data_IF_047864713946
#
_entry.id   IF_047864713946
#
_cell.length_a   1.000
_cell.length_b   1.000
_cell.length_c   1.000
_cell.angle_alpha   90.00
_cell.angle_beta   90.00
_cell.angle_gamma   90.00
#
_symmetry.space_group_name_H-M   'P 1'
#
loop_
_entity.id
_entity.type
_entity.pdbx_description
1 polymer ?
#
# COMPACT_ATOMS: atom_id res chain seq x y z
N UNK A 1 -9.81 -21.33 1.29
CA UNK A 1 -8.46 -21.26 1.80
C UNK A 1 -8.69 -19.32 1.73
N UNK A 2 -8.40 -18.92 2.87
CA UNK A 2 -8.53 -17.18 2.93
C UNK A 2 -6.85 -16.98 2.22
N UNK A 3 -7.71 -15.41 1.55
CA UNK A 3 -6.20 -15.17 0.87
C UNK A 3 -5.77 -14.10 1.62
N UNK A 4 -4.75 -14.31 2.50
CA UNK A 4 -3.93 -13.30 3.53
C UNK A 4 -3.06 -12.58 2.49
N UNK A 5 -2.40 -11.54 2.89
CA UNK A 5 -1.21 -10.75 2.94
C UNK A 5 -0.37 -11.62 3.64
N UNK A 6 1.08 -12.09 2.79
CA UNK A 6 2.14 -12.27 4.11
C UNK A 6 2.49 -11.23 4.49
N UNK A 7 3.93 -11.36 5.32
CA UNK A 7 4.46 -10.20 6.25
C UNK A 7 4.37 -9.07 5.54
N UNK A 8 4.20 -7.95 5.74
CA UNK A 8 4.37 -6.66 5.35
C UNK A 8 5.46 -5.60 5.99
N UNK A 9 6.57 -5.50 5.50
CA UNK A 9 7.57 -4.54 6.36
C UNK A 9 7.53 -2.92 5.98
N UNK A 10 7.25 -2.81 7.11
CA UNK A 10 7.47 -1.02 7.16
C UNK A 10 8.93 -0.47 7.52
N UNK A 11 9.61 0.09 6.89
CA UNK A 11 10.82 0.79 7.54
C UNK A 11 11.13 2.58 7.42
N UNK A 12 11.69 2.59 8.52
CA UNK A 12 11.65 4.04 8.84
C UNK A 12 12.98 4.52 8.95
N UNK A 13 13.66 5.43 8.37
CA UNK A 13 14.78 5.74 8.31
C UNK A 13 15.02 7.23 8.82
N UNK A 14 15.55 6.63 10.33
CA UNK A 14 15.83 8.58 10.98
C UNK A 14 16.87 9.24 10.71
N UNK A 15 17.10 10.10 10.93
CA UNK A 15 18.63 10.84 11.27
C UNK A 15 18.73 11.08 12.85
N UNK A 16 19.85 11.28 12.85
CA UNK A 16 20.00 11.40 14.94
C UNK A 16 18.87 12.05 15.64
N UNK A 17 18.21 13.51 15.02
CA UNK A 17 17.59 14.25 15.33
C UNK A 17 16.16 13.56 15.28
N UNK A 18 15.96 12.44 15.33
CA UNK A 18 14.47 11.58 15.14
C UNK A 18 13.54 11.92 13.93
N UNK A 19 14.54 12.84 12.98
CA UNK A 19 13.53 13.48 11.51
C UNK A 19 13.31 12.11 10.40
N UNK A 20 12.50 11.94 9.47
CA UNK A 20 12.56 11.42 8.60
C UNK A 20 13.70 11.35 7.72
N UNK A 21 14.72 10.87 7.29
CA UNK A 21 15.62 11.07 6.17
C UNK A 21 14.96 10.36 4.88
N UNK A 22 14.92 11.44 3.67
CA UNK A 22 14.61 10.98 2.61
C UNK A 22 15.21 10.34 1.63
N UNK A 23 15.00 8.96 1.17
CA UNK A 23 16.55 8.79 0.19
C UNK A 23 16.37 8.74 -1.23
N UNK A 24 17.05 9.09 -2.40
CA UNK A 24 16.47 8.66 -3.05
C UNK A 24 15.84 7.11 -3.98
N UNK A 25 15.20 7.13 -4.88
CA UNK A 25 14.63 6.00 -5.31
C UNK A 25 15.34 4.71 -5.54
N UNK A 26 16.59 4.92 -6.14
CA UNK A 26 17.85 3.67 -6.58
C UNK A 26 18.13 3.15 -4.96
N UNK A 27 18.46 3.99 -4.28
CA UNK A 27 19.01 3.19 -2.82
C UNK A 27 17.71 2.79 -2.18
N UNK A 28 16.62 2.93 -2.64
CA UNK A 28 15.28 1.96 -1.32
C UNK A 28 14.96 1.15 -2.33
N UNK A 29 15.57 1.30 -4.01
CA UNK A 29 15.64 -0.40 -4.69
C UNK A 29 16.57 -1.46 -4.30
N UNK A 30 17.64 -0.69 -3.88
CA UNK A 30 18.50 -1.55 -3.68
C UNK A 30 18.41 -2.23 -2.20
N UNK A 31 17.87 -1.44 -1.06
CA UNK A 31 17.70 -2.03 -0.12
C UNK A 31 16.38 -3.15 -0.22
N UNK A 32 14.97 -2.71 -0.99
CA UNK A 32 14.13 -3.68 -1.06
C UNK A 32 14.46 -4.77 -1.90
N UNK A 33 15.93 -4.95 -2.76
CA UNK A 33 16.24 -5.91 -3.21
C UNK A 33 16.67 -7.25 -2.43
N UNK A 34 17.78 -6.51 -1.27
CA UNK A 34 18.54 -7.10 -0.04
C UNK A 34 17.36 -7.65 0.47
N UNK A 35 16.72 -6.76 0.80
CA UNK A 35 15.49 -7.11 1.98
C UNK A 35 15.01 -8.84 1.46
N UNK A 36 14.30 -8.77 0.49
CA UNK A 36 13.72 -9.84 -0.39
C UNK A 36 14.45 -11.06 -0.90
N UNK A 37 15.98 -10.49 -0.83
CA UNK A 37 16.99 -12.07 -0.99
C UNK A 37 16.84 -12.57 0.18
N UNK A 38 16.89 -11.76 1.61
CA UNK A 38 17.13 -12.37 2.62
C UNK A 38 16.00 -13.25 3.19
N UNK A 39 14.90 -12.27 3.11
CA UNK A 39 13.24 -12.70 3.71
C UNK A 39 12.67 -12.86 2.65
N UNK A 40 12.14 -13.92 2.28
CA UNK A 40 10.80 -14.24 1.24
C UNK A 40 9.33 -14.33 1.96
N UNK A 41 9.35 -14.29 2.91
CA UNK A 41 7.87 -14.14 3.79
C UNK A 41 7.59 -12.54 3.49
N UNK A 42 8.18 -11.45 3.36
CA UNK A 42 7.61 -10.26 3.26
C UNK A 42 7.01 -10.18 1.70
N UNK A 43 5.73 -9.72 1.52
CA UNK A 43 5.20 -9.34 0.42
C UNK A 43 5.14 -7.49 -0.31
N UNK A 44 5.28 -7.22 0.92
CA UNK A 44 5.76 -5.74 0.51
C UNK A 44 6.44 -5.64 1.76
N UNK A 45 7.53 -4.32 0.89
CA UNK A 45 8.47 -2.79 1.73
C UNK A 45 7.91 -1.99 1.47
N UNK A 46 7.39 -1.31 2.91
CA UNK A 46 6.37 -0.20 2.87
C UNK A 46 7.71 1.13 3.32
N UNK A 47 8.10 2.23 2.61
CA UNK A 47 9.22 3.04 2.94
C UNK A 47 8.39 4.21 3.62
N UNK A 48 8.70 4.79 4.81
CA UNK A 48 7.75 5.55 5.49
C UNK A 48 8.73 6.97 5.36
N UNK A 49 7.53 7.54 4.32
CA UNK A 49 8.06 8.96 3.99
C UNK A 49 8.15 10.13 4.70
N UNK A 50 6.62 10.16 5.46
CA UNK A 50 6.48 11.28 6.72
C UNK A 50 5.53 10.62 7.80
N UNK A 51 5.78 10.88 9.29
CA UNK A 51 4.94 10.70 10.38
C UNK A 51 3.67 11.84 10.43
N UNK A 52 2.94 11.58 10.59
CA UNK A 52 1.92 11.87 11.48
C UNK A 52 1.44 11.44 12.84
N UNK A 53 1.11 12.06 13.66
CA UNK A 53 0.59 12.03 14.90
C UNK A 53 -0.69 11.66 14.73
N UNK A 54 -1.21 10.69 14.25
CA UNK A 54 -2.90 10.17 13.99
C UNK A 54 -2.50 8.64 14.58
N UNK A 55 -3.16 8.84 15.60
CA UNK A 55 -2.86 7.16 16.98
C UNK A 55 -3.63 6.22 16.19
N UNK A 56 -4.09 6.10 14.63
CA UNK A 56 -5.12 5.48 14.47
C UNK A 56 -4.32 4.07 13.48
N UNK A 57 -4.67 2.65 14.04
CA UNK A 57 -3.60 1.64 13.71
C UNK A 57 -3.73 1.43 12.37
N UNK A 58 -4.77 1.37 11.75
CA UNK A 58 -5.25 0.66 10.44
C UNK A 58 -5.46 1.69 9.27
N UNK A 59 -5.22 1.62 7.80
CA UNK A 59 -5.08 1.88 7.18
C UNK A 59 -5.96 0.87 5.89
N UNK A 60 -6.50 1.55 4.81
CA UNK A 60 -7.52 0.37 4.42
C UNK A 60 -7.07 0.71 2.94
N UNK A 61 -6.60 -0.28 1.50
CA UNK A 61 -6.37 -0.12 0.42
C UNK A 61 -7.78 -0.12 -0.06
N UNK A 62 -8.25 0.55 -1.42
CA UNK A 62 -9.14 0.11 -2.25
C UNK A 62 -8.61 -0.18 -3.48
N UNK A 63 -9.26 -1.64 -4.55
CA UNK A 63 -8.86 -2.32 -5.44
C UNK A 63 -9.45 -2.15 -6.39
N UNK A 64 -10.35 -1.76 -7.25
CA UNK A 64 -10.99 -1.90 -8.50
C UNK A 64 -10.39 -1.94 -9.83
N UNK A 65 -10.55 -3.16 -10.25
CA UNK A 65 -9.91 -3.44 -11.85
C UNK A 65 -10.70 -4.16 -12.66
N UNK A 66 -11.06 -3.53 -13.88
CA UNK A 66 -11.57 -4.16 -15.61
C UNK A 66 -10.69 -5.32 -15.58
N UNK A 67 -11.54 -6.27 -16.26
CA UNK A 67 -10.68 -7.32 -16.78
C UNK A 67 -11.34 -8.34 -18.11
N UNK A 68 -10.95 -8.69 -19.09
CA UNK A 68 -11.49 -9.66 -19.90
C UNK A 68 -11.21 -10.81 -19.87
N UNK A 69 -9.65 -11.27 -20.09
CA UNK A 69 -8.95 -12.11 -20.12
C UNK A 69 -8.47 -12.61 -18.76
N UNK A 70 -8.08 -12.08 -17.43
CA UNK A 70 -8.01 -12.02 -16.26
C UNK A 70 -6.21 -12.30 -16.20
N UNK A 71 -5.63 -12.32 -17.91
CA UNK A 71 -4.45 -11.72 -18.14
C UNK A 71 -4.00 -10.14 -17.42
N UNK A 72 -4.68 -9.24 -18.11
CA UNK A 72 -4.70 -8.09 -18.42
C UNK A 72 -5.78 -7.22 -17.20
N UNK A 73 -5.57 -6.56 -16.14
CA UNK A 73 -6.53 -5.62 -16.02
C UNK A 73 -6.15 -4.07 -15.84
N UNK A 74 -7.18 -3.14 -16.37
CA UNK A 74 -6.82 -1.65 -16.53
C UNK A 74 -7.44 -1.64 -15.05
N UNK A 75 -6.90 0.01 -14.34
CA UNK A 75 -8.07 0.18 -13.09
C UNK A 75 -9.22 1.05 -13.67
N UNK A 76 -10.27 0.17 -12.87
CA UNK A 76 -11.37 1.06 -13.09
C UNK A 76 -11.19 2.50 -12.88
N UNK A 77 -12.11 3.31 -13.73
CA UNK A 77 -12.20 4.63 -13.88
C UNK A 77 -13.57 5.16 -13.18
N UNK A 78 -13.36 5.02 -11.42
CA UNK A 78 -14.70 5.36 -10.89
C UNK A 78 -14.46 6.73 -10.42
N UNK A 79 -15.73 7.17 -10.65
CA UNK A 79 -16.32 8.60 -10.29
C UNK A 79 -15.57 8.95 -8.35
N UNK A 80 -14.44 9.96 -8.67
CA UNK A 80 -13.67 10.57 -7.63
C UNK A 80 -14.88 11.34 -6.56
N UNK A 81 -15.86 11.25 -6.92
CA UNK A 81 -17.10 11.81 -5.74
C UNK A 81 -17.51 10.32 -5.13
N UNK A 82 -17.66 9.29 -5.97
CA UNK A 82 -17.68 7.97 -5.41
C UNK A 82 -17.17 6.67 -4.48
N UNK A 83 -15.35 7.74 -4.77
CA UNK A 83 -14.39 7.17 -3.81
C UNK A 83 -14.33 7.73 -2.50
N UNK A 84 -14.69 9.19 -2.87
CA UNK A 84 -14.68 10.00 -1.69
C UNK A 84 -16.15 9.47 -0.47
N UNK A 85 -17.26 9.16 -1.07
CA UNK A 85 -17.84 8.57 -0.52
C UNK A 85 -17.85 7.28 0.43
N UNK A 86 -16.85 6.44 -0.55
CA UNK A 86 -16.77 5.25 -0.26
C UNK A 86 -15.66 4.98 1.08
N UNK A 87 -14.83 6.09 0.98
CA UNK A 87 -13.71 6.35 2.39
C UNK A 87 -14.25 6.92 3.51
N UNK A 88 -15.44 8.15 3.17
CA UNK A 88 -16.59 8.47 4.24
C UNK A 88 -17.16 7.88 5.19
N UNK A 89 -17.59 6.51 4.31
CA UNK A 89 -18.56 5.42 5.39
C UNK A 89 -17.08 4.64 5.79
N UNK A 90 -16.20 4.12 4.99
CA UNK A 90 -15.07 3.38 5.57
C UNK A 90 -15.24 4.05 7.04
N UNK A 91 -14.54 5.11 6.87
CA UNK A 91 -14.34 6.24 8.37
C UNK A 91 -14.80 6.21 9.18
N UNK A 92 -16.28 6.19 8.90
CA UNK A 92 -17.15 6.11 9.80
C UNK A 92 -17.82 5.02 10.66
N UNK A 93 -17.71 4.20 9.85
CA UNK A 93 -18.49 2.53 10.35
C UNK A 93 -16.64 1.62 11.41
N UNK A 94 -15.79 2.16 10.56
CA UNK A 94 -14.15 1.39 11.16
C UNK A 94 -13.86 2.59 12.02
N UNK A 95 -13.91 3.09 13.01
CA UNK A 95 -12.92 3.77 13.54
C UNK A 95 -11.72 3.79 14.19
N UNK A 96 -10.75 2.50 14.11
CA UNK A 96 -9.66 2.53 13.96
C UNK A 96 -8.98 2.61 12.58
N UNK A 97 -9.49 3.15 11.82
CA UNK A 97 -9.17 3.23 10.40
C UNK A 97 -8.12 4.97 10.32
N UNK A 98 -7.49 5.19 9.32
CA UNK A 98 -6.52 6.51 9.61
C UNK A 98 -7.07 6.67 8.05
N UNK A 99 -6.37 5.95 7.27
CA UNK A 99 -6.97 6.78 6.19
C UNK A 99 -7.15 5.51 4.81
N UNK A 100 -7.50 5.76 3.58
CA UNK A 100 -7.78 4.80 3.07
C UNK A 100 -7.54 5.21 1.74
N UNK A 101 -7.31 4.34 0.75
CA UNK A 101 -6.08 4.65 -0.51
C UNK A 101 -6.61 3.83 -1.60
N UNK A 102 -6.34 4.41 -2.91
CA UNK A 102 -6.74 3.51 -4.01
C UNK A 102 -5.67 3.33 -4.90
N UNK A 103 -5.48 1.93 -4.81
CA UNK A 103 -4.40 1.32 -6.19
C UNK A 103 -4.82 1.58 -7.30
N UNK A 104 -3.91 1.93 -8.14
CA UNK A 104 -4.03 2.91 -9.56
C UNK A 104 -2.64 1.88 -10.04
N UNK A 105 -2.02 0.90 -9.80
CA UNK A 105 -1.35 0.21 -10.93
C UNK A 105 -2.16 -1.15 -11.72
N UNK A 106 -1.91 -1.13 -12.58
CA UNK A 106 -2.11 -1.61 -13.71
C UNK A 106 -2.05 -3.18 -13.72
N UNK A 107 -2.84 -4.15 -14.13
CA UNK A 107 -2.20 -6.14 -14.11
C UNK A 107 -1.73 -6.08 -15.97
N UNK A 108 -0.67 -6.13 -16.25
CA UNK A 108 0.84 -6.12 -15.41
C UNK A 108 1.49 -4.16 -15.09
N UNK A 109 2.08 -3.82 -14.20
CA UNK A 109 2.77 -5.17 -13.52
C UNK A 109 2.57 -5.79 -12.38
N UNK A 110 1.87 -5.15 -12.18
CA UNK A 110 0.63 -6.01 -10.43
C UNK A 110 0.03 -7.54 -10.81
N UNK A 111 -0.62 -7.59 -9.94
CA UNK A 111 -1.50 -8.87 -10.22
C UNK A 111 -3.18 -7.68 -9.64
N UNK A 112 -4.06 -8.90 -9.66
CA UNK A 112 -5.38 -8.59 -9.75
C UNK A 112 -5.23 -8.34 -7.76
N UNK A 113 -4.91 -9.63 -7.07
CA UNK A 113 -5.07 -10.06 -5.69
C UNK A 113 -3.88 -9.21 -5.26
N UNK A 114 -3.96 -8.85 -4.14
CA UNK A 114 -2.72 -8.46 -2.98
C UNK A 114 -3.04 -9.77 -2.04
N UNK A 115 -1.87 -10.36 -2.20
CA UNK A 115 -1.74 -11.86 -1.23
C UNK A 115 0.12 -11.90 -1.09
#
# INVERSE_FOLDING_TARGET
>A
KTRVYGDILAIKSTGEGGGIIKREITHLLDLQRAILQDRRDFTHVLYMIAERGVDKPYVIVIRAVETEDFLTADVSNLPWKSLEEIAYEIMEECRDVSEVYYDITPKPPATIEME
#
